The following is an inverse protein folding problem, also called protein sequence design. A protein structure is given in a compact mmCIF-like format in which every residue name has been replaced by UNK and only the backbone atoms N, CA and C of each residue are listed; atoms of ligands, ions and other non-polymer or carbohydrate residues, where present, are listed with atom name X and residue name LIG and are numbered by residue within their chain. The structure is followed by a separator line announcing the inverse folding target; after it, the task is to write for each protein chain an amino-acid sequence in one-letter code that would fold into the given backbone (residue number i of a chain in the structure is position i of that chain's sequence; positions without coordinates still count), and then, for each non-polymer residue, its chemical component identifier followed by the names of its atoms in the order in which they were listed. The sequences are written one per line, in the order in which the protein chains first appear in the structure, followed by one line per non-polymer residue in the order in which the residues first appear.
data_IF_198621555762
#
_entry.id   IF_198621555762
#
_cell.length_a   1.000
_cell.length_b   1.000
_cell.length_c   1.000
_cell.angle_alpha   90.00
_cell.angle_beta   90.00
_cell.angle_gamma   90.00
#
_symmetry.space_group_name_H-M   'P 1'
#
loop_
_entity.id
_entity.type
_entity.pdbx_description
1 polymer ?
#
# COMPACT_ATOMS: atom_id res chain seq x y z
N UNK A 1 -10.08 -0.43 -41.78
CA UNK A 1 -10.83 -0.29 -40.64
C UNK A 1 -10.16 -0.78 -39.58
N UNK A 2 -10.15 0.61 -38.89
CA UNK A 2 -9.63 1.04 -37.81
C UNK A 2 -10.69 0.53 -36.74
N UNK A 3 -9.63 -0.08 -35.99
CA UNK A 3 -10.40 -0.96 -34.66
C UNK A 3 -10.46 0.53 -33.94
N UNK A 4 -11.55 1.22 -33.07
CA UNK A 4 -11.62 1.85 -32.07
C UNK A 4 -11.07 1.49 -30.97
N UNK A 5 -9.57 2.18 -30.42
CA UNK A 5 -9.16 2.46 -29.61
C UNK A 5 -10.26 2.17 -27.98
N UNK A 6 -11.03 0.86 -27.75
CA UNK A 6 -12.13 1.56 -26.16
C UNK A 6 -10.72 2.39 -25.26
N UNK A 7 -10.69 3.87 -25.36
CA UNK A 7 -10.54 4.58 -24.38
C UNK A 7 -11.83 3.83 -23.28
N UNK A 8 -11.06 3.40 -21.89
CA UNK A 8 -12.09 3.14 -20.90
C UNK A 8 -12.49 4.79 -20.25
N UNK A 9 -13.69 5.24 -20.09
CA UNK A 9 -13.56 6.53 -19.92
C UNK A 9 -13.77 6.45 -18.58
N UNK A 10 -12.89 7.87 -18.31
CA UNK A 10 -12.65 8.75 -17.55
C UNK A 10 -13.68 8.75 -16.09
N UNK A 11 -14.88 8.29 -16.42
CA UNK A 11 -15.90 7.98 -15.23
C UNK A 11 -15.29 6.34 -14.22
N UNK A 12 -15.12 5.67 -15.32
CA UNK A 12 -14.89 4.12 -14.55
C UNK A 12 -13.84 4.53 -13.64
N UNK A 13 -12.35 5.02 -13.97
CA UNK A 13 -11.39 5.54 -13.32
C UNK A 13 -11.58 5.56 -12.05
N UNK A 14 -12.17 7.18 -11.92
CA UNK A 14 -12.98 7.59 -10.43
C UNK A 14 -13.82 6.75 -9.67
N UNK A 15 -14.00 5.86 -10.16
CA UNK A 15 -15.41 5.17 -9.02
C UNK A 15 -14.60 4.09 -8.55
N UNK A 16 -13.11 3.35 -9.20
CA UNK A 16 -12.43 2.61 -8.72
C UNK A 16 -11.53 3.35 -7.60
N UNK A 17 -11.11 4.53 -7.88
CA UNK A 17 -10.41 5.25 -6.32
C UNK A 17 -11.12 5.00 -5.36
N UNK A 18 -12.11 5.83 -5.48
CA UNK A 18 -13.01 5.80 -4.39
C UNK A 18 -13.46 4.74 -3.96
N UNK A 19 -14.24 3.37 -4.15
CA UNK A 19 -14.12 2.21 -4.14
C UNK A 19 -13.05 1.81 -2.97
N UNK A 20 -11.86 1.87 -3.98
CA UNK A 20 -10.62 1.43 -3.02
C UNK A 20 -10.35 2.19 -1.86
N UNK A 21 -10.35 3.65 -1.96
CA UNK A 21 -10.38 4.31 -0.89
C UNK A 21 -11.19 4.27 0.04
N UNK A 22 -12.46 3.89 0.21
CA UNK A 22 -13.83 4.07 0.78
C UNK A 22 -13.29 2.77 1.61
N UNK A 23 -12.62 1.89 1.11
CA UNK A 23 -12.66 0.15 1.50
C UNK A 23 -11.06 0.39 2.55
N UNK A 24 -10.13 1.17 1.83
CA UNK A 24 -8.75 1.56 2.78
C UNK A 24 -9.42 2.28 4.11
N UNK A 25 -10.37 3.20 4.24
CA UNK A 25 -10.61 3.78 5.28
C UNK A 25 -11.64 2.89 6.18
N UNK A 26 -12.46 1.69 5.63
CA UNK A 26 -13.09 1.08 6.39
C UNK A 26 -12.39 0.25 7.06
N UNK A 27 -10.91 -0.49 6.83
CA UNK A 27 -10.61 -1.59 6.94
C UNK A 27 -9.58 -0.76 7.55
N UNK A 28 -8.63 0.30 7.79
CA UNK A 28 -8.12 0.64 8.15
C UNK A 28 -8.93 1.26 10.12
N UNK A 29 -9.95 1.92 9.62
CA UNK A 29 -10.72 2.07 11.06
C UNK A 29 -10.75 0.44 12.08
N UNK A 30 -11.40 0.02 11.27
CA UNK A 30 -11.97 -1.35 12.08
C UNK A 30 -10.57 -1.52 12.65
N UNK A 31 -9.10 -2.22 11.74
CA UNK A 31 -7.84 -2.34 12.03
C UNK A 31 -7.26 -1.47 13.29
N UNK A 32 -7.49 -0.18 13.41
CA UNK A 32 -6.89 0.87 14.31
C UNK A 32 -7.70 0.06 15.47
N UNK A 33 -9.32 0.50 15.21
CA UNK A 33 -9.98 -0.22 16.55
C UNK A 33 -9.43 -1.42 17.17
N UNK A 34 -9.05 -2.58 16.41
CA UNK A 34 -8.80 -3.77 17.02
C UNK A 34 -7.77 -4.11 17.97
N UNK A 35 -6.80 -3.17 17.45
CA UNK A 35 -5.27 -3.03 17.66
C UNK A 35 -5.54 -2.19 18.83
N UNK A 36 -5.64 -1.08 19.20
CA UNK A 36 -5.93 -0.41 20.43
C UNK A 36 -5.94 -0.88 21.35
N UNK A 37 -7.86 -1.49 20.77
CA UNK A 37 -8.38 -2.16 21.74
C UNK A 37 -8.14 -3.24 22.69
N UNK A 38 -7.31 -4.33 21.66
CA UNK A 38 -6.04 -5.22 22.56
C UNK A 38 -4.79 -4.79 23.00
N UNK A 39 -4.24 -3.47 22.43
CA UNK A 39 -3.43 -3.07 23.03
C UNK A 39 -4.14 -2.99 25.01
N UNK A 40 -4.98 -2.05 24.89
CA UNK A 40 -5.40 -1.65 26.14
C UNK A 40 -6.12 -2.83 26.88
N UNK A 41 -6.74 -3.54 26.28
CA UNK A 41 -6.96 -4.98 27.04
C UNK A 41 -6.38 -5.86 27.49
N UNK A 42 -4.96 -5.57 26.81
CA UNK A 42 -3.42 -6.74 27.16
C UNK A 42 -4.04 -7.84 26.52
N UNK A 43 -4.45 -8.06 25.50
CA UNK A 43 -4.67 -9.00 24.71
C UNK A 43 -3.40 -9.60 23.52
N UNK A 44 -2.71 -8.50 23.45
CA UNK A 44 -1.77 -8.43 22.62
C UNK A 44 -0.42 -8.69 23.78
N UNK A 45 0.12 -10.01 23.93
CA UNK A 45 1.54 -10.10 24.80
C UNK A 45 2.41 -9.01 24.51
N UNK A 46 3.74 -8.37 25.87
CA UNK A 46 4.40 -7.53 25.68
C UNK A 46 4.06 -6.54 24.69
N UNK A 47 2.39 -5.85 25.17
CA UNK A 47 1.90 -4.43 24.76
C UNK A 47 1.10 -4.14 25.57
N UNK A 48 0.74 -4.14 26.22
CA UNK A 48 -0.09 -4.03 27.35
C UNK A 48 0.74 -2.60 27.83
N UNK A 49 -0.07 -1.82 27.22
CA UNK A 49 0.08 -0.08 27.66
C UNK A 49 -0.61 0.66 28.75
N UNK A 50 -0.22 0.70 30.02
CA UNK A 50 -0.59 1.17 31.23
C UNK A 50 -0.82 3.23 31.15
N UNK A 51 0.63 3.29 30.75
CA UNK A 51 0.71 4.56 30.59
C UNK A 51 0.11 5.23 29.41
N UNK A 52 -0.58 6.65 30.31
CA UNK A 52 -1.92 7.12 29.44
C UNK A 52 -0.73 8.02 28.50
N UNK A 53 0.18 8.88 29.04
CA UNK A 53 1.01 9.39 28.10
C UNK A 53 1.28 8.76 27.03
N UNK A 54 1.75 7.49 26.84
CA UNK A 54 2.35 6.63 25.96
C UNK A 54 0.92 6.35 24.78
N UNK A 55 -0.06 5.78 25.45
CA UNK A 55 -1.45 5.67 24.95
C UNK A 55 -1.97 6.73 24.05
N UNK A 56 -1.36 8.22 24.70
CA UNK A 56 -2.19 9.16 23.98
C UNK A 56 -1.13 9.61 22.78
N UNK A 57 0.31 9.04 22.78
CA UNK A 57 1.33 9.15 21.57
C UNK A 57 0.77 8.29 20.60
N UNK A 58 0.56 6.85 20.93
CA UNK A 58 0.46 5.38 19.95
C UNK A 58 -0.97 6.82 19.17
N UNK A 59 -2.52 6.34 20.35
CA UNK A 59 -3.33 7.34 19.20
C UNK A 59 -3.18 7.73 18.54
N UNK A 60 -2.23 9.31 18.73
CA UNK A 60 -2.10 10.39 18.22
C UNK A 60 -1.37 10.70 16.72
N UNK A 61 -0.30 9.32 17.34
CA UNK A 61 0.59 9.20 15.96
C UNK A 61 -0.01 8.34 15.18
N UNK A 62 -1.11 7.34 15.59
CA UNK A 62 -1.87 6.60 14.22
C UNK A 62 -2.68 7.31 13.69
N UNK A 63 -3.95 7.72 14.12
CA UNK A 63 -4.32 9.14 13.14
C UNK A 63 -3.63 9.85 12.75
N UNK A 64 -2.77 10.72 12.82
CA UNK A 64 -1.96 11.85 11.91
C UNK A 64 -1.48 11.29 10.61
N UNK A 65 -0.60 10.00 11.34
CA UNK A 65 -0.18 9.04 10.34
C UNK A 65 -1.02 8.62 9.16
N UNK A 66 -2.14 8.03 9.72
CA UNK A 66 -3.22 7.32 9.14
C UNK A 66 -3.92 8.28 8.41
N UNK A 67 -4.76 9.56 8.84
CA UNK A 67 -5.17 10.51 7.89
C UNK A 67 -4.03 10.73 6.73
N UNK A 68 -2.54 11.31 7.01
CA UNK A 68 -1.77 11.93 6.03
C UNK A 68 -1.82 10.41 4.78
N UNK A 69 -1.78 8.88 4.93
CA UNK A 69 -2.11 8.24 4.31
C UNK A 69 -2.86 7.80 3.43
N UNK A 70 -4.17 8.05 4.42
CA UNK A 70 -5.69 8.18 3.00
C UNK A 70 -5.64 9.28 2.78
N UNK A 71 -5.68 10.21 3.03
CA UNK A 71 -5.11 11.29 2.06
C UNK A 71 -4.16 11.07 0.75
N UNK A 72 -3.00 10.56 0.80
CA UNK A 72 -2.24 10.43 -0.67
C UNK A 72 -2.65 9.34 -1.53
N UNK A 73 -3.49 8.51 -0.98
CA UNK A 73 -4.08 6.82 -1.59
C UNK A 73 -4.30 7.83 -2.84
N UNK A 74 -5.17 8.41 -3.31
CA UNK A 74 -5.49 8.73 -4.70
C UNK A 74 -4.90 9.27 -5.35
N UNK A 75 -3.42 9.79 -4.88
CA UNK A 75 -2.35 10.63 -5.69
C UNK A 75 -1.40 9.35 -5.92
N UNK A 76 -1.33 8.51 -4.74
CA UNK A 76 -0.29 7.02 -5.04
C UNK A 76 -1.02 6.23 -5.84
N UNK A 77 -2.27 5.67 -6.11
CA UNK A 77 -2.85 4.87 -7.13
C UNK A 77 -3.44 5.48 -8.72
N UNK A 78 -2.98 6.54 -8.60
CA UNK A 78 -3.53 7.07 -10.13
C UNK A 78 -2.22 7.08 -10.99
N UNK A 79 -2.53 6.05 -12.16
CA UNK A 79 -2.43 5.41 -13.36
C UNK A 79 -2.12 6.54 -13.98
N UNK A 80 -1.43 6.53 -15.01
CA UNK A 80 -1.32 7.68 -16.02
C UNK A 80 -1.90 5.99 -17.05
N UNK A 81 -2.41 6.49 -18.70
CA UNK A 81 -2.23 5.77 -19.70
C UNK A 81 -1.47 5.24 -20.28
N UNK A 82 -0.53 6.25 -20.08
CA UNK A 82 0.96 6.15 -21.16
C UNK A 82 1.67 4.80 -20.23
N UNK A 83 1.58 4.43 -18.90
CA UNK A 83 2.19 3.09 -18.39
C UNK A 83 1.95 2.21 -18.79
N UNK A 84 0.69 1.66 -19.75
CA UNK A 84 0.09 0.57 -19.94
C UNK A 84 0.78 0.39 -21.39
N UNK A 85 1.60 1.57 -21.95
CA UNK A 85 1.78 1.37 -23.57
C UNK A 85 3.70 1.45 -23.47
N UNK A 86 4.11 1.95 -22.75
CA UNK A 86 5.65 1.58 -22.46
C UNK A 86 6.15 1.12 -21.20
N UNK A 87 6.91 0.31 -21.44
CA UNK A 87 7.82 -0.72 -20.18
C UNK A 87 8.66 0.33 -19.80
N UNK A 88 9.45 1.94 -20.45
CA UNK A 88 10.03 2.79 -19.91
C UNK A 88 9.76 4.08 -19.25
N UNK A 89 8.17 4.11 -19.10
CA UNK A 89 7.65 5.15 -18.85
C UNK A 89 7.51 4.96 -17.32
N UNK A 90 8.45 6.35 -17.05
CA UNK A 90 8.46 6.67 -15.42
C UNK A 90 6.98 8.00 -15.17
N UNK A 91 6.02 7.00 -14.64
CA UNK A 91 4.99 7.08 -14.44
C UNK A 91 5.10 8.56 -13.49
N UNK A 92 3.74 9.56 -12.99
CA UNK A 92 3.98 10.63 -12.30
C UNK A 92 4.92 10.46 -11.05
N UNK A 93 5.86 11.37 -10.61
CA UNK A 93 6.39 11.57 -9.21
C UNK A 93 5.62 12.01 -8.64
N UNK A 94 4.47 12.42 -8.45
CA UNK A 94 3.35 12.53 -7.32
C UNK A 94 2.98 11.35 -6.46
N UNK A 95 2.80 10.25 -7.74
CA UNK A 95 2.30 8.88 -7.24
C UNK A 95 3.22 8.54 -6.89
N UNK A 96 4.61 8.14 -7.58
CA UNK A 96 5.98 7.57 -6.95
C UNK A 96 5.71 7.95 -5.47
N UNK A 97 5.85 9.23 -5.08
CA UNK A 97 6.41 10.15 -3.74
C UNK A 97 5.22 9.40 -3.05
N UNK A 98 3.97 10.17 -3.31
CA UNK A 98 2.58 9.37 -2.39
C UNK A 98 2.58 8.10 -2.06
N UNK A 99 2.75 7.18 -3.06
CA UNK A 99 2.83 6.19 -2.93
C UNK A 99 3.36 5.41 -1.75
N UNK A 100 4.95 5.93 -2.09
CA UNK A 100 6.28 5.62 -0.76
C UNK A 100 6.26 5.95 0.65
N UNK A 101 5.20 7.06 0.84
CA UNK A 101 5.01 7.66 2.09
C UNK A 101 3.73 6.76 2.53
N UNK A 102 2.69 6.24 1.84
CA UNK A 102 1.84 5.22 2.20
C UNK A 102 2.40 4.04 3.19
N UNK A 103 3.54 3.53 2.09
CA UNK A 103 4.04 2.42 2.27
C UNK A 103 5.06 2.71 3.91
N UNK A 104 5.33 3.79 3.81
CA UNK A 104 6.53 3.98 4.92
C UNK A 104 5.84 4.03 6.49
N UNK A 105 4.64 4.46 5.90
CA UNK A 105 3.89 4.29 7.56
C UNK A 105 3.08 2.99 7.87
N UNK A 106 2.66 2.41 6.61
CA UNK A 106 1.62 1.17 6.93
C UNK A 106 1.98 0.55 7.95
N UNK A 107 3.27 -0.05 8.42
CA UNK A 107 3.60 -0.61 9.51
C UNK A 107 3.68 0.22 10.77
N UNK A 108 3.89 1.81 11.14
CA UNK A 108 3.45 2.38 11.78
C UNK A 108 2.40 2.78 12.96
N UNK A 109 1.34 3.31 11.55
CA UNK A 109 0.06 3.35 11.34
C UNK A 109 -1.07 2.37 11.54
N UNK A 110 -1.75 1.44 12.81
CA UNK A 110 -2.68 0.72 11.91
C UNK A 110 -3.69 0.90 11.11
N UNK A 111 -4.42 2.43 11.00
CA UNK A 111 -4.56 2.92 10.41
C UNK A 111 -4.61 3.19 8.93
N UNK A 112 -3.15 3.47 8.20
CA UNK A 112 -2.28 3.28 7.79
C UNK A 112 -2.36 1.89 6.83
N UNK A 113 -2.62 0.57 7.38
CA UNK A 113 -2.68 -0.50 7.10
C UNK A 113 -3.14 -1.09 5.53
N UNK A 114 -4.25 -0.77 5.60
CA UNK A 114 -5.57 -0.93 4.39
C UNK A 114 -5.16 -0.17 3.08
N UNK A 115 -4.50 1.02 3.52
CA UNK A 115 -4.08 2.05 2.58
C UNK A 115 -2.39 1.38 1.85
N UNK A 116 -1.75 1.43 2.67
CA UNK A 116 -0.70 0.48 2.35
C UNK A 116 -0.82 -0.57 1.50
N UNK A 117 -1.43 -1.49 2.01
CA UNK A 117 -1.81 -2.48 1.07
C UNK A 117 -2.02 -2.26 -0.27
N UNK A 118 -3.17 -1.32 -0.46
CA UNK A 118 -3.91 -0.97 -1.81
C UNK A 118 -2.28 -0.59 -2.80
N UNK A 119 -2.23 0.51 -1.96
CA UNK A 119 -0.85 1.07 -3.12
C UNK A 119 0.01 0.17 -3.85
N UNK A 120 0.31 -0.36 -2.45
CA UNK A 120 1.85 -1.86 -2.90
C UNK A 120 1.16 -2.85 -4.68
N UNK A 121 -0.04 -3.26 -3.98
CA UNK A 121 -0.94 -3.63 -5.25
C UNK A 121 -1.28 -3.32 -6.67
N UNK A 122 -1.31 -1.66 -6.07
CA UNK A 122 -1.48 -0.55 -6.88
C UNK A 122 -0.10 -0.37 -8.24
N UNK A 123 0.69 -0.11 -7.15
CA UNK A 123 2.15 -0.06 -7.72
C UNK A 123 2.74 -1.11 -8.52
N UNK A 124 3.03 -2.09 -7.91
CA UNK A 124 3.09 -3.18 -8.08
C UNK A 124 2.33 -3.55 -9.85
N UNK A 125 1.41 -3.61 -9.95
CA UNK A 125 0.57 -3.40 -11.58
C UNK A 125 0.88 -2.68 -12.35
N UNK A 126 1.93 -1.77 -12.15
CA UNK A 126 2.76 -1.40 -13.31
C UNK A 126 3.90 -2.08 -13.97
N UNK A 127 3.79 -3.41 -13.18
CA UNK A 127 5.20 -4.24 -13.88
C UNK A 127 6.40 -3.84 -14.39
N UNK A 128 7.01 -2.74 -13.55
CA UNK A 128 8.25 -1.99 -13.51
C UNK A 128 9.18 -2.31 -12.04
N UNK A 129 10.17 -2.47 -12.38
CA UNK A 129 11.17 -2.67 -11.21
C UNK A 129 11.41 -1.22 -10.80
N UNK A 130 11.62 -0.07 -11.35
CA UNK A 130 11.79 1.26 -11.19
C UNK A 130 10.62 1.14 -9.98
N UNK A 131 9.75 0.74 -9.63
CA UNK A 131 8.37 0.79 -9.24
C UNK A 131 8.07 0.09 -8.12
N UNK A 132 8.28 -1.13 -8.37
CA UNK A 132 8.33 -2.25 -7.06
C UNK A 132 9.60 -2.18 -6.40
N UNK A 133 10.64 -2.18 -6.71
CA UNK A 133 11.62 -2.36 -6.20
C UNK A 133 11.69 -1.18 -4.97
N UNK A 134 11.65 0.13 -5.07
CA UNK A 134 11.58 1.06 -3.76
C UNK A 134 10.10 1.03 -3.06
N UNK A 135 9.41 0.48 -3.41
CA UNK A 135 7.84 -0.21 -2.87
C UNK A 135 8.38 -1.29 -2.03
N UNK A 136 9.19 -2.34 -2.10
CA UNK A 136 9.51 -3.66 -1.32
C UNK A 136 10.41 -2.91 0.06
N UNK A 137 11.56 -2.24 -0.42
CA UNK A 137 12.45 -1.11 0.38
C UNK A 137 11.93 -0.61 1.38
N UNK A 138 10.87 0.60 1.06
CA UNK A 138 9.99 1.18 2.03
C UNK A 138 8.98 0.63 2.96
N UNK A 139 8.34 -1.06 2.16
CA UNK A 139 8.04 -1.62 3.05
C UNK A 139 8.88 -2.57 4.37
N UNK A 140 10.11 -2.77 4.18
CA UNK A 140 11.02 -3.36 5.04
C UNK A 140 11.58 -1.77 5.82
N UNK A 141 11.64 -1.22 5.10
CA UNK A 141 12.05 0.10 5.87
C UNK A 141 10.84 0.78 7.03
N UNK A 142 9.66 0.44 6.80
CA UNK A 142 8.24 0.82 7.60
C UNK A 142 8.39 -0.13 8.95
N UNK A 143 8.83 -1.56 8.63
CA UNK A 143 8.88 -2.53 9.74
C UNK A 143 9.90 -2.25 10.53
N UNK A 144 11.05 -1.96 10.21
CA UNK A 144 12.37 -1.36 10.79
C UNK A 144 11.93 -0.04 11.91
N UNK A 145 11.28 1.15 11.15
CA UNK A 145 10.60 1.83 11.72
C UNK A 145 10.06 1.87 12.89
N UNK A 146 8.73 0.50 12.64
CA UNK A 146 7.56 0.23 13.64
C UNK A 146 9.02 -0.14 15.24
N UNK A 147 9.94 -1.03 14.48
CA UNK A 147 10.53 -1.99 15.85
C UNK A 147 11.41 -1.04 16.34
N UNK A 148 12.03 0.06 15.95
CA UNK A 148 12.77 1.03 16.35
C UNK A 148 12.49 1.71 17.21
N UNK A 149 11.42 2.63 16.70
CA UNK A 149 10.80 3.72 17.07
C UNK A 149 9.09 3.51 18.30
N UNK A 150 8.75 2.46 17.60
CA UNK A 150 7.32 2.18 18.09
C UNK A 150 6.99 1.24 19.18
N UNK A 151 7.90 0.71 19.26
CA UNK A 151 7.98 -0.80 20.24
C UNK A 151 8.85 -0.44 21.54
N UNK A 152 8.77 0.47 22.01
CA UNK A 152 9.77 0.58 23.50
C UNK A 152 9.70 -0.21 24.23
N UNK A 153 8.64 -1.40 24.38
CA UNK A 153 8.73 -2.71 25.19
C UNK A 153 9.81 -3.65 24.52
N UNK A 154 9.97 -3.56 23.83
CA UNK A 154 11.25 -4.69 23.21
C UNK A 154 12.34 -4.36 22.96
N UNK A 155 13.63 -4.67 23.85
CA UNK A 155 14.64 -4.67 23.18
C UNK A 155 15.81 -5.08 22.36
N UNK A 156 14.60 -5.95 21.69
CA UNK A 156 15.32 -6.67 20.87
C UNK A 156 14.65 -6.73 19.12
N UNK A 157 15.48 -6.22 18.01
CA UNK A 157 14.90 -6.39 16.87
C UNK A 157 14.21 -7.70 16.66
N UNK A 158 12.57 -7.87 16.28
CA UNK A 158 11.94 -8.96 15.93
C UNK A 158 12.39 -9.12 14.79
N UNK A 159 13.19 -9.70 14.12
CA UNK A 159 13.44 -10.48 13.03
C UNK A 159 12.60 -11.24 12.10
N UNK A 160 11.66 -11.87 12.98
CA UNK A 160 10.60 -12.76 12.81
C UNK A 160 8.86 -11.71 12.44
N UNK A 161 8.79 -10.38 13.15
CA UNK A 161 8.29 -9.25 12.49
C UNK A 161 8.52 -9.06 11.20
N UNK A 162 9.88 -8.63 10.96
CA UNK A 162 10.27 -8.07 9.89
C UNK A 162 10.22 -9.50 8.66
N UNK A 163 10.82 -10.40 8.57
CA UNK A 163 10.49 -11.29 7.97
C UNK A 163 8.85 -11.27 7.29
N UNK A 164 8.13 -11.71 8.42
CA UNK A 164 6.87 -11.85 8.09
C UNK A 164 6.13 -10.23 6.95
N UNK A 165 6.61 -9.45 7.50
CA UNK A 165 5.97 -8.37 6.85
C UNK A 165 6.74 -8.35 5.29
N UNK A 166 7.91 -8.79 4.87
CA UNK A 166 8.71 -9.26 3.75
C UNK A 166 7.85 -9.99 3.51
N UNK A 167 7.75 -10.89 3.48
CA UNK A 167 7.04 -12.05 3.04
C UNK A 167 5.38 -11.56 2.31
N UNK A 168 4.75 -10.74 3.62
CA UNK A 168 3.50 -10.44 2.77
C UNK A 168 3.50 -9.13 2.20
N UNK A 169 4.67 -8.34 2.19
CA UNK A 169 4.86 -7.48 0.85
C UNK A 169 5.08 -8.02 -0.43
N UNK A 170 6.12 -9.45 -0.41
CA UNK A 170 6.26 -9.75 -1.47
C UNK A 170 4.88 -10.19 -2.30
N UNK A 171 4.02 -10.92 -1.22
CA UNK A 171 2.74 -11.62 -1.57
C UNK A 171 1.61 -10.46 -2.79
N UNK A 172 1.62 -9.45 -1.26
CA UNK A 172 1.37 -8.45 -2.43
C UNK A 172 1.52 -7.93 -4.00
N UNK A 173 2.57 -7.35 -3.88
CA UNK A 173 3.95 -7.61 -5.09
C UNK A 173 3.33 -8.31 -5.90
N UNK A 174 3.49 -9.95 -6.02
CA UNK A 174 3.32 -11.10 -6.63
C UNK A 174 1.13 -10.58 -6.72
N UNK A 175 0.54 -9.73 -6.49
CA UNK A 175 -0.82 -10.18 -6.73
C UNK A 175 -0.98 -8.74 -7.44
N UNK A 176 -0.08 -7.28 -7.42
CA UNK A 176 0.29 -6.98 -7.79
C UNK A 176 0.58 -6.71 -9.57
N UNK A 177 1.66 -8.01 -9.40
CA UNK A 177 2.28 -7.76 -11.10
C UNK A 177 1.25 -8.72 -11.64
N UNK A 178 0.95 -9.87 -11.48
CA UNK A 178 0.32 -11.13 -11.92
C UNK A 178 -1.22 -10.24 -12.46
N UNK A 179 -1.83 -9.29 -11.66
CA UNK A 179 -2.80 -8.71 -12.30
C UNK A 179 -2.78 -7.75 -12.87
N UNK A 180 -1.67 -7.05 -13.24
CA UNK A 180 -0.92 -6.06 -14.05
C UNK A 180 -0.50 -7.00 -15.71
N UNK A 181 0.15 -8.15 -15.36
CA UNK A 181 0.54 -8.90 -16.42
C UNK A 181 -0.56 -9.35 -17.09
N UNK A 182 -2.17 -9.60 -16.59
CA UNK A 182 -3.08 -10.04 -17.25
C UNK A 182 -3.93 -9.27 -17.79
N UNK A 183 -3.74 -7.80 -17.62
CA UNK A 183 -4.04 -6.58 -18.28
C UNK A 183 -3.54 -5.99 -19.43
N UNK A 184 -2.35 -6.43 -19.36
CA UNK A 184 -1.90 -6.21 -20.86
C UNK A 184 -1.70 -6.92 -21.73
N UNK A 185 -2.10 -8.72 -21.37
CA UNK A 185 -2.18 -9.62 -22.47
C UNK A 185 -3.59 -9.30 -22.35
N UNK A 186 -5.00 -8.75 -21.86
CA UNK A 186 -5.68 -8.56 -22.83
C UNK A 186 -5.98 -7.81 -23.93
N UNK A 187 -4.64 -6.46 -23.91
CA UNK A 187 -4.65 -5.41 -24.62
C UNK A 187 -3.96 -5.76 -26.09
N UNK A 188 -2.86 -7.06 -25.89
CA UNK A 188 -2.25 -7.19 -26.42
C UNK A 188 -3.33 -8.35 -28.09
N UNK A 189 -3.63 -7.65 -29.21
CA UNK A 189 -4.47 -9.25 -29.66
C UNK A 189 -3.62 -10.43 -29.63
N UNK A 190 -4.19 -11.78 -30.16
CA UNK A 190 -3.15 -12.45 -30.21
C UNK A 190 -2.63 -12.56 -31.49
N UNK A 191 -1.16 -12.76 -31.14
CA UNK A 191 -0.29 -13.03 -32.59
C UNK A 191 -0.47 -13.82 -33.31
N UNK A 192 -1.32 -14.02 -34.36
CA UNK A 192 -2.31 -15.01 -35.41
C UNK A 192 -3.04 -14.17 -36.48
N UNK A 193 -2.76 -13.01 -36.91
CA UNK A 193 -3.09 -12.49 -38.22
C UNK A 193 -2.80 -11.58 -38.81
N UNK A 194 -0.86 -11.94 -38.91
CA UNK A 194 -0.62 -11.41 -39.61
C UNK A 194 -0.52 -12.47 -40.96
N UNK A 195 -1.51 -12.47 -42.16
CA UNK A 195 -1.45 -13.06 -43.36
C UNK A 195 -0.44 -12.97 -44.31
#
# INVERSE_FOLDING_TARGET
MTQSMQFLPPRRSRQRTRVLLTAAVILGILNSIAYHSAALGGWIPHLHVTDRQLVGVLLGSDLILGLLALSLVPAAIAHDTEELEEDSYIGPPSALVGGLVVITVWQIAPLAMAAGAVVIISISSRVSASWTVPAICASILSALISQLAFQPQQTEISWGAIGATTIITLVLVALGTVRGKHLRSLRRPPDGSAG
#
